data_IF_944805548840
#
_entry.id   IF_944805548840
#
_cell.length_a   1.000
_cell.length_b   1.000
_cell.length_c   1.000
_cell.angle_alpha   90.00
_cell.angle_beta   90.00
_cell.angle_gamma   90.00
#
_symmetry.space_group_name_H-M   'P 1'
#
loop_
_entity.id
_entity.type
_entity.pdbx_description
1 polymer ?
#
# COMPACT_ATOMS: atom_id res chain seq x y z
N UNK A 1 42.18 17.44 -86.69
CA UNK A 1 41.66 16.00 -85.78
C UNK A 1 42.36 16.31 -84.60
N UNK A 2 41.81 17.09 -83.26
CA UNK A 2 42.41 17.07 -82.18
C UNK A 2 41.13 17.32 -81.10
N UNK A 3 39.62 17.05 -81.89
CA UNK A 3 38.13 17.26 -80.98
C UNK A 3 37.82 16.35 -80.21
N UNK A 4 38.45 14.97 -80.83
CA UNK A 4 38.14 13.58 -80.25
C UNK A 4 38.64 13.16 -79.02
N UNK A 5 39.63 13.40 -78.56
CA UNK A 5 40.97 12.97 -77.49
C UNK A 5 40.68 13.21 -76.20
N UNK A 6 39.99 14.89 -75.98
CA UNK A 6 39.17 14.72 -74.84
C UNK A 6 37.76 14.33 -74.61
N UNK A 7 37.20 13.84 -75.91
CA UNK A 7 35.83 13.12 -75.21
C UNK A 7 36.03 12.12 -74.97
N UNK A 8 37.24 10.57 -75.65
CA UNK A 8 37.36 9.89 -74.88
C UNK A 8 38.16 9.85 -73.32
N UNK A 9 39.23 10.75 -72.97
CA UNK A 9 39.81 11.18 -71.37
C UNK A 9 38.70 11.23 -70.76
N UNK A 10 37.62 12.11 -70.49
CA UNK A 10 36.12 12.19 -70.26
C UNK A 10 35.28 10.77 -70.23
N UNK A 11 35.19 10.24 -71.25
CA UNK A 11 34.49 9.08 -71.34
C UNK A 11 35.78 7.98 -70.22
N UNK A 12 36.64 8.07 -70.39
CA UNK A 12 37.51 6.93 -69.60
C UNK A 12 37.51 7.38 -67.82
N UNK A 13 37.25 8.21 -68.08
CA UNK A 13 37.37 9.11 -66.03
C UNK A 13 36.10 9.12 -65.75
N UNK A 14 34.96 9.02 -66.47
CA UNK A 14 33.28 8.87 -65.95
C UNK A 14 33.58 7.21 -65.66
N UNK A 15 34.00 6.67 -66.61
CA UNK A 15 33.76 4.92 -66.84
C UNK A 15 34.93 4.29 -65.71
N UNK A 16 36.06 5.14 -65.37
CA UNK A 16 36.86 5.06 -64.17
C UNK A 16 35.89 5.60 -62.88
N UNK A 17 35.29 6.13 -62.76
CA UNK A 17 34.37 6.99 -61.84
C UNK A 17 33.26 5.79 -60.87
N UNK A 18 32.38 5.74 -62.60
CA UNK A 18 31.38 4.50 -62.28
C UNK A 18 32.08 3.19 -61.21
N UNK A 19 33.42 2.54 -62.09
CA UNK A 19 34.19 1.55 -61.51
C UNK A 19 34.29 1.50 -59.98
N UNK A 20 34.45 2.83 -59.69
CA UNK A 20 34.69 2.97 -57.98
C UNK A 20 33.98 3.08 -57.66
N UNK A 21 32.82 3.28 -57.73
CA UNK A 21 31.28 3.45 -57.41
C UNK A 21 31.26 2.32 -57.12
N UNK A 22 30.84 1.48 -58.01
CA UNK A 22 30.34 -0.26 -57.72
C UNK A 22 31.44 -0.62 -57.11
N UNK A 23 32.92 -0.75 -57.17
CA UNK A 23 33.62 -1.53 -55.97
C UNK A 23 33.19 -0.77 -54.14
N UNK A 24 32.75 0.39 -54.21
CA UNK A 24 32.76 1.07 -52.98
C UNK A 24 31.42 0.25 -52.73
N UNK A 25 30.21 0.17 -53.69
CA UNK A 25 29.27 -0.76 -53.49
C UNK A 25 29.15 -1.75 -52.74
N UNK A 26 30.03 -2.93 -53.33
CA UNK A 26 30.11 -4.44 -52.61
C UNK A 26 30.85 -4.29 -51.27
N UNK A 27 31.96 -3.23 -50.84
CA UNK A 27 32.68 -3.55 -49.47
C UNK A 27 31.80 -2.71 -48.54
N UNK A 28 31.24 -3.68 -47.80
CA UNK A 28 30.66 -3.63 -46.64
C UNK A 28 31.48 -3.46 -45.18
N UNK A 29 31.28 -2.07 -44.77
CA UNK A 29 31.93 -1.87 -43.73
C UNK A 29 30.55 -1.55 -42.00
N UNK A 30 31.11 -2.12 -40.77
CA UNK A 30 30.06 -2.27 -39.97
C UNK A 30 30.00 -0.48 -39.91
N UNK A 31 28.60 -0.45 -39.34
CA UNK A 31 28.40 0.62 -39.39
C UNK A 31 28.00 1.55 -37.65
N UNK A 32 29.11 2.39 -37.63
CA UNK A 32 29.56 2.47 -36.13
C UNK A 32 28.66 4.32 -35.85
N UNK A 33 27.11 3.97 -35.00
CA UNK A 33 26.66 5.56 -34.34
C UNK A 33 26.97 5.85 -33.14
N UNK A 34 27.12 7.11 -32.85
CA UNK A 34 27.62 8.22 -31.68
C UNK A 34 26.20 8.67 -31.16
N UNK A 35 26.04 8.02 -30.06
CA UNK A 35 24.76 8.59 -29.26
C UNK A 35 24.88 8.93 -27.96
N UNK A 36 24.28 10.22 -27.55
CA UNK A 36 24.42 10.28 -26.20
C UNK A 36 23.74 9.59 -25.04
N UNK A 37 24.09 8.47 -24.07
CA UNK A 37 22.80 8.12 -23.15
C UNK A 37 23.62 8.41 -22.26
N UNK A 38 22.52 8.00 -20.78
CA UNK A 38 22.25 8.59 -19.39
C UNK A 38 22.33 7.48 -19.02
N UNK A 39 23.32 7.57 -17.89
CA UNK A 39 23.26 6.31 -17.34
C UNK A 39 22.54 6.21 -15.70
N UNK A 40 21.51 4.93 -15.86
CA UNK A 40 20.42 5.32 -14.37
C UNK A 40 20.36 4.37 -13.83
N UNK A 41 19.87 4.20 -12.75
CA UNK A 41 20.08 2.82 -11.75
C UNK A 41 18.65 1.75 -12.75
N UNK A 42 19.27 0.27 -12.54
CA UNK A 42 17.87 -0.74 -12.83
C UNK A 42 16.70 -0.53 -12.32
N UNK A 43 16.31 -0.42 -11.04
CA UNK A 43 15.01 0.12 -10.17
C UNK A 43 15.25 1.10 -9.55
N UNK A 44 14.42 1.97 -9.61
CA UNK A 44 14.60 3.51 -9.00
C UNK A 44 13.16 3.04 -8.10
N UNK A 45 12.79 3.52 -7.14
CA UNK A 45 11.68 3.89 -6.28
C UNK A 45 11.65 5.21 -5.30
N UNK A 46 10.00 5.65 -5.61
CA UNK A 46 10.13 7.21 -5.41
C UNK A 46 8.99 7.01 -4.31
N UNK A 47 9.04 8.14 -3.23
CA UNK A 47 8.03 8.59 -2.18
C UNK A 47 7.75 9.74 -2.62
N UNK A 48 6.94 10.27 -3.50
CA UNK A 48 6.45 11.78 -3.27
C UNK A 48 5.35 11.71 -2.52
N UNK A 49 4.84 13.42 -2.94
CA UNK A 49 3.96 13.91 -2.10
C UNK A 49 2.89 14.69 -3.34
N UNK A 50 1.42 14.47 -3.57
CA UNK A 50 1.18 15.25 -4.67
C UNK A 50 0.99 16.49 -3.91
N UNK A 51 0.61 17.50 -5.11
CA UNK A 51 -0.17 18.98 -4.81
C UNK A 51 -1.50 18.92 -4.04
N UNK A 52 -2.05 17.63 -3.85
CA UNK A 52 -3.30 17.52 -2.86
C UNK A 52 -3.05 16.92 -1.64
N UNK A 53 -1.94 16.88 -1.46
CA UNK A 53 -1.42 16.15 -0.15
C UNK A 53 -1.15 14.15 0.26
N UNK A 54 -1.95 13.82 -0.92
CA UNK A 54 -1.37 12.36 -1.15
C UNK A 54 0.24 11.59 -0.99
N UNK A 55 0.20 10.67 -0.46
CA UNK A 55 1.47 9.75 -0.97
C UNK A 55 1.66 9.00 -1.86
N UNK A 56 2.37 8.99 -2.68
CA UNK A 56 2.34 8.58 -3.93
C UNK A 56 3.60 7.93 -4.03
N UNK A 57 3.94 6.44 -3.83
CA UNK A 57 5.19 5.50 -4.27
C UNK A 57 4.67 5.22 -5.61
N UNK A 58 6.22 5.26 -6.44
CA UNK A 58 6.32 4.83 -7.70
C UNK A 58 7.45 3.50 -7.71
N UNK A 59 7.60 2.63 -8.30
CA UNK A 59 8.50 1.84 -8.86
C UNK A 59 8.22 1.78 -10.19
N UNK A 60 9.91 2.15 -10.69
CA UNK A 60 10.33 2.15 -12.01
C UNK A 60 10.82 1.20 -12.35
N UNK A 61 11.46 0.50 -13.12
CA UNK A 61 11.84 -0.33 -13.94
C UNK A 61 12.54 0.29 -15.43
N UNK A 62 13.93 1.04 -15.20
CA UNK A 62 14.73 1.48 -16.24
C UNK A 62 15.05 0.45 -17.17
N UNK A 63 15.31 -1.17 -16.71
CA UNK A 63 15.59 -1.60 -17.40
C UNK A 63 14.27 -2.46 -19.27
N UNK A 64 12.99 -2.08 -18.57
CA UNK A 64 11.72 -2.52 -19.23
C UNK A 64 11.34 -1.15 -19.16
N UNK A 65 11.58 -0.01 -19.53
CA UNK A 65 10.95 1.07 -19.20
C UNK A 65 9.56 1.51 -18.77
N UNK A 66 8.99 0.76 -17.47
CA UNK A 66 8.14 0.84 -16.91
C UNK A 66 7.46 1.44 -15.74
N UNK A 67 6.91 1.57 -15.40
CA UNK A 67 6.00 1.45 -14.05
C UNK A 67 6.33 0.20 -13.27
N UNK A 68 6.75 -0.25 -12.39
CA UNK A 68 6.50 -1.91 -11.95
C UNK A 68 5.81 -1.75 -11.02
N UNK A 69 5.39 -0.78 -9.88
CA UNK A 69 4.48 -0.90 -8.76
C UNK A 69 4.08 0.79 -8.74
N UNK A 70 2.46 0.91 -8.29
CA UNK A 70 2.58 2.02 -8.10
C UNK A 70 1.05 2.46 -7.08
N UNK A 71 1.50 2.41 -5.90
CA UNK A 71 0.38 3.01 -4.92
C UNK A 71 -0.37 4.21 -4.76
N UNK A 72 -1.09 4.49 -4.11
CA UNK A 72 -1.34 6.12 -3.47
C UNK A 72 -2.03 5.52 -2.45
N UNK A 73 -1.50 6.33 -1.25
CA UNK A 73 -2.03 6.76 0.27
C UNK A 73 -2.35 8.12 0.62
N UNK A 74 -3.87 7.84 0.50
CA UNK A 74 -4.93 9.16 0.47
C UNK A 74 -4.77 9.52 2.39
N UNK A 75 -4.83 10.94 2.00
CA UNK A 75 -4.60 11.90 3.37
C UNK A 75 -5.56 12.11 3.50
N UNK A 76 -6.41 11.97 4.86
CA UNK A 76 -7.83 12.82 5.29
C UNK A 76 -7.17 14.31 5.38
N UNK A 77 -8.07 15.56 4.59
CA UNK A 77 -7.76 17.03 4.89
C UNK A 77 -7.72 17.32 6.09
N UNK A 78 -6.57 18.16 6.18
CA UNK A 78 -6.48 18.27 7.54
C UNK A 78 -6.10 17.64 8.75
N UNK A 79 -5.41 15.97 8.36
CA UNK A 79 -4.39 15.58 9.06
C UNK A 79 -3.12 15.94 8.72
N UNK A 80 -2.60 16.20 10.47
CA UNK A 80 -1.11 16.61 10.38
C UNK A 80 -0.24 15.28 10.60
N UNK A 81 0.64 15.04 9.06
CA UNK A 81 1.13 13.73 8.90
C UNK A 81 3.00 14.47 9.40
N UNK A 82 3.49 13.34 10.01
CA UNK A 82 5.35 13.39 9.92
C UNK A 82 5.72 12.36 9.48
N UNK A 83 6.54 12.81 8.42
CA UNK A 83 7.35 11.45 7.91
C UNK A 83 8.39 11.06 9.36
N UNK A 84 9.24 10.03 9.97
CA UNK A 84 10.21 9.48 10.37
C UNK A 84 10.83 8.66 9.73
N UNK A 85 11.83 8.75 9.07
CA UNK A 85 13.06 7.88 9.24
C UNK A 85 13.68 7.10 9.84
N UNK A 86 13.88 6.11 9.87
CA UNK A 86 14.83 4.81 10.39
C UNK A 86 16.13 5.21 10.89
N UNK A 87 16.74 5.84 12.39
CA UNK A 87 17.49 5.83 12.59
C UNK A 87 18.63 5.51 12.26
N UNK A 88 18.83 4.17 11.91
CA UNK A 88 19.96 3.16 10.93
C UNK A 88 19.88 3.40 9.64
N UNK A 89 19.00 3.32 9.11
CA UNK A 89 18.88 4.10 7.28
C UNK A 89 19.38 5.52 7.33
N UNK A 90 19.44 6.46 8.62
CA UNK A 90 19.82 7.61 7.81
C UNK A 90 21.22 7.54 8.03
N UNK A 91 21.98 6.73 8.47
CA UNK A 91 23.29 6.70 8.80
C UNK A 91 23.83 5.94 7.37
N UNK A 92 23.84 4.81 6.98
CA UNK A 92 24.21 4.27 6.31
C UNK A 92 23.95 4.04 5.18
N UNK A 93 22.68 4.84 4.92
CA UNK A 93 22.09 4.91 3.26
C UNK A 93 21.66 3.58 2.62
N UNK A 94 22.36 2.58 3.34
CA UNK A 94 21.93 0.99 2.96
C UNK A 94 20.42 0.53 3.31
N UNK A 95 20.03 0.01 1.95
CA UNK A 95 18.46 -0.84 2.16
C UNK A 95 18.75 -2.08 1.77
N UNK A 96 18.24 -3.00 2.44
CA UNK A 96 17.25 -4.24 1.70
C UNK A 96 16.12 -4.31 1.43
N UNK A 97 15.59 -5.12 0.53
CA UNK A 97 14.26 -5.45 0.28
C UNK A 97 13.66 -6.29 1.64
N UNK A 98 12.78 -5.29 2.00
CA UNK A 98 11.70 -5.61 2.76
C UNK A 98 12.04 -4.79 4.48
N UNK A 99 13.12 -4.37 4.21
CA UNK A 99 13.65 -3.71 5.56
C UNK A 99 12.55 -2.01 5.61
N UNK A 100 11.98 -1.98 7.12
CA UNK A 100 11.24 -0.66 7.43
C UNK A 100 12.21 0.98 6.99
N UNK A 101 11.58 1.70 6.05
CA UNK A 101 12.78 2.42 6.23
C UNK A 101 12.14 4.17 6.70
N UNK A 102 10.64 4.09 7.12
CA UNK A 102 10.34 5.11 8.27
C UNK A 102 8.75 4.87 8.37
N UNK A 103 8.26 5.74 9.42
CA UNK A 103 7.08 5.88 9.33
C UNK A 103 6.38 7.03 9.23
N UNK A 104 5.29 7.14 8.54
CA UNK A 104 4.17 8.41 8.65
C UNK A 104 3.49 7.93 10.18
N UNK A 105 3.40 9.03 10.74
CA UNK A 105 2.83 8.88 12.00
C UNK A 105 1.21 10.15 11.67
N UNK A 106 -0.02 9.81 11.51
CA UNK A 106 -1.24 10.62 11.53
C UNK A 106 -1.94 10.93 13.09
N UNK A 107 -1.66 12.19 13.40
CA UNK A 107 -2.51 13.26 14.71
C UNK A 107 -4.11 12.55 14.63
N UNK A 108 -4.42 12.54 13.08
CA UNK A 108 -6.15 12.07 13.37
C UNK A 108 -6.61 10.44 13.60
N UNK A 109 -5.75 9.85 12.70
CA UNK A 109 -5.75 8.07 13.38
C UNK A 109 -5.14 7.94 14.84
N UNK A 110 -4.45 8.40 15.48
CA UNK A 110 -4.02 8.25 16.97
C UNK A 110 -5.44 8.77 17.76
N UNK A 111 -5.77 9.64 17.43
CA UNK A 111 -6.80 10.05 17.66
C UNK A 111 -8.52 9.47 17.96
N UNK A 112 -8.63 9.17 16.96
CA UNK A 112 -9.92 8.15 16.36
C UNK A 112 -9.25 6.70 17.40
N UNK A 113 -8.50 6.37 17.15
CA UNK A 113 -7.71 5.32 17.96
C UNK A 113 -7.92 5.32 19.18
N UNK A 114 -7.53 6.34 19.88
CA UNK A 114 -7.80 6.58 21.24
C UNK A 114 -9.68 6.86 21.81
N UNK A 115 -10.25 7.39 20.71
CA UNK A 115 -11.49 7.35 20.98
C UNK A 115 -12.28 5.75 21.27
N UNK A 116 -12.07 5.33 20.28
CA UNK A 116 -12.52 3.76 19.70
C UNK A 116 -11.98 2.97 21.34
N UNK A 117 -11.01 2.87 21.44
CA UNK A 117 -10.51 2.40 22.64
C UNK A 117 -11.34 2.99 24.55
N UNK A 118 -11.30 4.16 24.23
CA UNK A 118 -12.17 4.54 25.34
C UNK A 118 -13.43 4.35 25.34
N UNK A 119 -14.19 3.81 24.27
CA UNK A 119 -15.54 3.79 23.62
C UNK A 119 -15.58 1.93 24.22
N UNK A 120 -15.14 1.26 23.76
CA UNK A 120 -14.75 -0.09 23.96
C UNK A 120 -14.97 -0.14 25.46
N UNK A 121 -13.62 0.31 26.17
CA UNK A 121 -13.51 -0.05 27.81
C UNK A 121 -14.90 0.53 28.19
N UNK A 122 -15.92 1.52 28.26
CA UNK A 122 -16.82 1.99 28.82
C UNK A 122 -17.71 0.47 28.65
N UNK A 123 -18.04 -0.02 26.82
CA UNK A 123 -18.92 -0.95 26.54
C UNK A 123 -18.70 -2.36 27.30
N UNK A 124 -17.45 -2.80 27.59
CA UNK A 124 -17.00 -3.52 28.25
C UNK A 124 -17.17 -3.87 29.84
N UNK A 125 -17.09 -2.37 30.27
CA UNK A 125 -17.88 -2.61 31.90
C UNK A 125 -19.20 -2.39 31.87
N UNK A 126 -19.78 -1.97 30.88
CA UNK A 126 -21.25 -1.68 30.55
C UNK A 126 -21.84 -3.72 30.68
N UNK A 127 -20.87 -4.53 29.91
CA UNK A 127 -20.93 -5.55 29.66
C UNK A 127 -21.30 -6.70 30.96
N UNK A 128 -20.13 -6.18 31.57
CA UNK A 128 -19.67 -6.71 32.90
C UNK A 128 -20.26 -6.41 33.88
N UNK A 129 -20.90 -5.39 34.15
CA UNK A 129 -22.21 -4.81 34.96
C UNK A 129 -23.98 -5.92 34.47
N UNK A 130 -23.87 -5.66 33.40
CA UNK A 130 -24.57 -7.06 32.75
C UNK A 130 -24.79 -7.84 33.52
N UNK A 131 -23.79 -8.89 33.31
CA UNK A 131 -23.04 -9.93 34.00
C UNK A 131 -23.08 -10.20 35.00
N UNK A 132 -23.15 -9.22 36.05
CA UNK A 132 -22.59 -9.38 37.74
C UNK A 132 -23.78 -9.51 38.04
N UNK A 133 -25.05 -9.64 37.23
CA UNK A 133 -26.86 -9.06 38.32
C UNK A 133 -26.36 -7.98 38.79
N UNK A 134 -27.63 -8.48 39.82
CA UNK A 134 -28.38 -6.96 40.84
C UNK A 134 -26.98 -7.25 42.29
N UNK A 135 -26.82 -6.51 42.94
CA UNK A 135 -26.28 -6.65 44.08
C UNK A 135 -26.63 -8.31 45.02
N UNK A 136 -25.89 -8.95 45.44
CA UNK A 136 -26.49 -9.87 46.25
C UNK A 136 -27.24 -9.51 47.98
N UNK A 137 -27.07 -8.62 48.03
CA UNK A 137 -27.80 -7.78 49.25
C UNK A 137 -29.29 -7.83 48.45
N UNK A 138 -29.65 -6.69 47.64
CA UNK A 138 -30.94 -6.90 46.71
C UNK A 138 -31.55 -7.94 46.70
N UNK A 139 -30.79 -9.41 46.10
CA UNK A 139 -31.57 -10.26 46.24
C UNK A 139 -31.90 -10.83 47.75
N UNK A 140 -31.24 -11.37 48.58
CA UNK A 140 -31.40 -11.56 50.12
C UNK A 140 -32.32 -10.90 50.56
N UNK A 141 -32.25 -9.32 50.43
CA UNK A 141 -33.75 -8.85 50.43
C UNK A 141 -34.85 -9.15 50.11
N UNK A 142 -34.80 -9.64 48.84
CA UNK A 142 -36.30 -10.30 48.10
C UNK A 142 -36.70 -11.58 48.42
N UNK A 143 -35.46 -12.64 49.30
CA UNK A 143 -35.53 -13.39 49.51
C UNK A 143 -36.46 -13.60 51.02
N UNK A 144 -35.82 -13.02 51.97
CA UNK A 144 -36.61 -12.49 53.23
C UNK A 144 -37.55 -12.38 52.97
N UNK A 145 -38.33 -11.23 51.90
CA UNK A 145 -39.35 -10.72 51.89
C UNK A 145 -40.39 -11.71 50.98
N UNK A 146 -39.76 -12.82 50.69
CA UNK A 146 -40.77 -13.67 50.22
C UNK A 146 -41.04 -14.54 51.02
N UNK A 147 -39.84 -15.09 52.48
CA UNK A 147 -39.81 -16.05 53.10
C UNK A 147 -40.76 -15.46 54.49
N UNK A 148 -41.13 -13.95 54.81
CA UNK A 148 -42.07 -13.21 55.94
C UNK A 148 -43.69 -13.63 54.86
N UNK A 149 -43.55 -13.04 53.65
CA UNK A 149 -45.04 -13.03 52.83
C UNK A 149 -45.40 -15.02 53.03
N UNK A 150 -44.51 -15.87 52.94
CA UNK A 150 -45.03 -17.20 53.10
C UNK A 150 -45.33 -18.03 54.51
N UNK A 151 -44.60 -17.30 55.32
CA UNK A 151 -44.69 -17.46 56.97
C UNK A 151 -46.62 -16.64 56.89
N UNK A 152 -46.14 -15.65 56.50
CA UNK A 152 -48.29 -14.96 57.11
C UNK A 152 -49.01 -15.97 56.27
N UNK A 153 -48.86 -16.71 55.13
CA UNK A 153 -49.64 -17.94 54.31
C UNK A 153 -50.18 -18.67 54.95
N UNK A 154 -48.83 -19.40 55.66
CA UNK A 154 -48.45 -20.21 56.70
C UNK A 154 -49.93 -20.27 57.88
N UNK A 155 -49.53 -19.33 58.61
CA UNK A 155 -50.14 -19.12 59.43
C UNK A 155 -51.42 -18.33 59.21
N UNK A 156 -52.02 -18.09 58.04
CA UNK A 156 -53.50 -17.90 57.97
C UNK A 156 -54.04 -19.09 57.32
N UNK A 157 -53.54 -20.33 56.72
CA UNK A 157 -53.89 -21.43 56.90
C UNK A 157 -54.52 -22.61 57.54
N UNK A 158 -53.88 -22.13 59.19
CA UNK A 158 -53.64 -22.04 59.83
C UNK A 158 -54.96 -22.05 60.41
N UNK A 159 -55.30 -20.80 60.72
CA UNK A 159 -56.56 -19.79 61.12
C UNK A 159 -57.49 -20.15 60.19
N UNK A 160 -57.51 -20.35 58.72
CA UNK A 160 -58.61 -20.57 57.90
C UNK A 160 -59.30 -22.30 58.17
N UNK A 161 -57.53 -22.68 58.46
CA UNK A 161 -58.42 -24.32 58.77
C UNK A 161 -59.00 -24.57 59.60
N UNK A 162 -59.11 -23.90 60.94
CA UNK A 162 -59.62 -23.68 62.04
C UNK A 162 -61.38 -22.97 61.81
N UNK A 163 -61.22 -22.30 61.37
CA UNK A 163 -62.30 -21.55 61.27
C UNK A 163 -63.20 -22.10 59.83
N UNK A 164 -63.04 -23.31 59.19
CA UNK A 164 -63.80 -24.01 58.45
C UNK A 164 -64.24 -25.37 59.05
N UNK A 165 -63.76 -25.66 60.38
CA UNK A 165 -63.65 -26.88 61.14
C UNK A 165 -64.72 -26.68 61.62
N UNK A 166 -64.92 -25.04 62.36
CA UNK A 166 -65.95 -24.62 63.20
C UNK A 166 -67.02 -24.16 62.33
N UNK A 167 -67.07 -23.56 60.94
CA UNK A 167 -68.27 -23.38 60.03
C UNK A 167 -69.16 -25.08 59.81
N UNK A 168 -67.94 -26.34 59.94
CA UNK A 168 -68.37 -27.46 59.14
C UNK A 168 -69.37 -28.04 60.57
N UNK A 169 -69.65 -27.38 61.15
CA UNK A 169 -69.75 -27.90 63.21
C UNK A 169 -70.81 -26.64 63.38
N UNK A 170 -71.33 -25.79 62.30
CA UNK A 170 -72.26 -25.13 62.69
C UNK A 170 -72.00 -23.80 63.79
N UNK A 171 -70.67 -24.06 64.50
CA UNK A 171 -70.50 -22.96 65.25
C UNK A 171 -70.01 -21.42 64.86
N UNK A 172 -69.98 -21.03 63.72
CA UNK A 172 -69.35 -19.65 63.57
C UNK A 172 -70.76 -19.58 62.21
N UNK A 173 -70.62 -17.92 61.65
CA UNK A 173 -71.41 -17.37 60.74
C UNK A 173 -70.82 -17.44 59.30
N UNK A 174 -71.65 -17.77 58.11
CA UNK A 174 -71.37 -18.09 56.84
C UNK A 174 -69.76 -16.53 56.48
N UNK A 175 -70.65 -15.12 57.31
CA UNK A 175 -69.44 -14.52 56.84
C UNK A 175 -68.30 -13.85 57.69
N UNK A 176 -68.19 -14.63 58.64
CA UNK A 176 -66.92 -15.29 59.22
C UNK A 176 -66.15 -15.89 58.71
N UNK A 177 -66.25 -16.99 58.16
CA UNK A 177 -66.10 -18.11 57.45
C UNK A 177 -65.47 -17.55 55.89
N UNK A 178 -66.30 -16.40 55.05
CA UNK A 178 -65.95 -16.08 54.18
C UNK A 178 -64.50 -14.57 54.31
N UNK A 179 -64.65 -14.29 55.59
CA UNK A 179 -63.96 -12.99 55.76
C UNK A 179 -62.13 -13.81 56.10
N UNK A 180 -62.76 -15.32 56.87
CA UNK A 180 -61.38 -15.97 56.75
C UNK A 180 -60.94 -16.54 55.31
N UNK A 181 -61.61 -16.96 54.41
CA UNK A 181 -61.26 -17.33 53.09
C UNK A 181 -60.86 -16.13 52.61
N UNK A 182 -61.12 -15.22 52.52
CA UNK A 182 -60.41 -13.79 51.74
C UNK A 182 -59.47 -13.10 52.13
N UNK A 183 -59.41 -13.18 53.49
CA UNK A 183 -57.76 -13.36 54.25
C UNK A 183 -56.71 -14.23 53.63
N UNK A 184 -56.92 -15.61 53.84
CA UNK A 184 -56.25 -16.28 52.94
C UNK A 184 -56.00 -16.23 51.43
N UNK A 185 -56.88 -15.85 50.68
CA UNK A 185 -56.71 -15.60 49.53
C UNK A 185 -55.68 -13.76 49.53
N UNK A 186 -56.05 -12.50 50.43
CA UNK A 186 -55.12 -12.10 50.29
C UNK A 186 -53.66 -12.37 50.75
N UNK A 187 -53.25 -13.44 51.27
CA UNK A 187 -51.94 -13.07 51.92
C UNK A 187 -51.01 -14.38 50.62
N UNK A 188 -52.26 -14.73 49.91
CA UNK A 188 -51.32 -15.87 48.57
C UNK A 188 -50.97 -14.63 47.85
N UNK A 189 -51.96 -13.72 47.30
CA UNK A 189 -51.67 -12.46 46.57
C UNK A 189 -50.27 -12.30 46.73
N UNK A 190 -50.20 -11.82 48.51
CA UNK A 190 -49.27 -11.16 48.47
C UNK A 190 -47.72 -11.88 48.00
N UNK A 191 -47.80 -12.99 48.38
CA UNK A 191 -46.90 -14.37 48.36
C UNK A 191 -46.42 -14.54 47.17
N UNK A 192 -47.35 -14.07 45.92
CA UNK A 192 -47.40 -14.40 44.79
C UNK A 192 -46.24 -13.38 43.85
N UNK A 193 -46.72 -11.88 44.79
CA UNK A 193 -45.83 -10.26 44.65
C UNK A 193 -44.59 -10.43 44.61
N UNK A 194 -44.15 -11.57 46.07
CA UNK A 194 -43.12 -11.58 46.52
C UNK A 194 -42.19 -12.05 45.61
N UNK A 195 -43.51 -13.14 45.34
CA UNK A 195 -42.37 -14.34 44.28
C UNK A 195 -41.95 -13.72 43.10
N UNK A 196 -42.64 -13.00 42.31
CA UNK A 196 -42.28 -12.21 41.30
C UNK A 196 -41.10 -11.44 41.62
N UNK A 197 -41.37 -10.58 42.60
CA UNK A 197 -40.21 -9.81 42.70
C UNK A 197 -38.50 -10.46 43.03
N UNK A 198 -38.58 -11.17 43.54
CA UNK A 198 -37.86 -12.25 43.44
C UNK A 198 -37.26 -12.81 42.75
N UNK A 199 -38.09 -13.19 41.84
CA UNK A 199 -37.55 -13.33 40.34
C UNK A 199 -37.65 -12.37 39.42
N UNK A 200 -38.00 -11.40 39.47
CA UNK A 200 -37.47 -10.08 38.62
C UNK A 200 -35.95 -9.82 38.94
N UNK A 201 -35.23 -9.68 40.32
CA UNK A 201 -34.35 -9.20 40.95
C UNK A 201 -33.23 -10.43 40.55
N UNK A 202 -33.28 -12.18 40.30
CA UNK A 202 -32.86 -12.84 40.26
C UNK A 202 -32.42 -13.03 38.46
N UNK A 203 -32.88 -12.49 37.91
CA UNK A 203 -32.86 -12.92 36.74
C UNK A 203 -31.89 -11.98 35.90
N UNK A 204 -31.72 -10.89 36.49
CA UNK A 204 -30.16 -10.02 36.11
C UNK A 204 -30.64 -9.15 35.23
N UNK A 205 -29.96 -8.21 34.34
CA UNK A 205 -30.64 -7.59 32.76
C UNK A 205 -31.06 -8.71 32.18
N UNK A 206 -31.99 -8.33 31.36
CA UNK A 206 -32.38 -9.12 30.05
C UNK A 206 -31.64 -9.76 28.84
N UNK A 207 -31.65 -10.76 28.39
CA UNK A 207 -30.61 -11.23 27.69
C UNK A 207 -30.39 -10.63 26.45
N UNK A 208 -30.90 -9.87 25.79
CA UNK A 208 -31.27 -9.14 25.24
C UNK A 208 -30.39 -7.91 25.11
N UNK A 209 -30.41 -7.39 26.37
CA UNK A 209 -29.33 -6.41 26.83
C UNK A 209 -27.87 -7.08 26.69
N UNK A 210 -27.36 -7.83 27.14
CA UNK A 210 -26.33 -8.53 27.16
C UNK A 210 -25.95 -8.92 25.95
N UNK A 211 -26.59 -9.85 24.86
CA UNK A 211 -26.29 -9.50 23.66
C UNK A 211 -26.32 -8.35 22.54
N UNK A 212 -27.26 -7.11 23.21
CA UNK A 212 -26.60 -6.21 22.27
C UNK A 212 -25.21 -5.69 22.88
N UNK A 213 -24.76 -5.72 24.31
CA UNK A 213 -23.59 -5.09 24.62
C UNK A 213 -22.51 -6.01 23.80
N UNK A 214 -22.57 -7.18 23.97
CA UNK A 214 -21.91 -8.23 23.09
C UNK A 214 -21.29 -7.73 22.03
N UNK A 215 -22.63 -7.48 20.82
CA UNK A 215 -22.41 -7.30 19.51
C UNK A 215 -21.73 -5.98 19.62
N UNK A 216 -21.97 -5.17 20.56
CA UNK A 216 -21.29 -3.91 20.26
C UNK A 216 -19.76 -3.49 20.79
N UNK A 217 -19.10 -4.60 21.56
CA UNK A 217 -18.03 -4.71 22.01
C UNK A 217 -17.04 -5.00 20.89
N UNK A 218 -18.20 -6.44 20.43
CA UNK A 218 -17.49 -6.95 18.96
C UNK A 218 -17.45 -5.76 17.44
N UNK A 219 -18.25 -5.24 17.64
CA UNK A 219 -18.27 -4.04 16.77
C UNK A 219 -17.20 -3.06 16.55
N UNK A 220 -17.32 -2.50 17.61
CA UNK A 220 -16.13 -1.67 18.24
C UNK A 220 -14.63 -2.39 18.52
N UNK A 221 -14.73 -3.58 18.90
CA UNK A 221 -13.10 -4.33 18.47
C UNK A 221 -12.94 -4.51 16.53
N UNK A 222 -13.70 -4.94 16.12
CA UNK A 222 -13.75 -4.76 14.84
C UNK A 222 -13.09 -3.25 13.61
N UNK A 223 -13.84 -2.69 14.41
CA UNK A 223 -13.71 -1.40 14.07
C UNK A 223 -12.02 -0.63 14.33
N UNK A 224 -11.80 -1.05 15.26
CA UNK A 224 -10.06 -0.94 15.90
C UNK A 224 -8.98 -1.88 15.00
N UNK A 225 -9.41 -2.94 14.80
CA UNK A 225 -8.99 -3.63 14.09
C UNK A 225 -8.74 -3.26 12.58
N UNK A 226 -9.65 -2.90 12.10
CA UNK A 226 -9.70 -1.89 10.74
C UNK A 226 -8.71 -0.83 10.32
N UNK A 227 -8.61 0.06 11.77
CA UNK A 227 -8.11 1.01 11.77
C UNK A 227 -6.59 0.93 12.02
N UNK A 228 -6.42 -0.31 13.29
CA UNK A 228 -4.81 -0.89 13.15
C UNK A 228 -4.36 -1.21 11.77
N UNK A 229 -4.91 -1.89 10.98
CA UNK A 229 -4.76 -2.09 9.26
C UNK A 229 -4.30 -0.92 8.81
N UNK A 230 -4.97 -0.49 9.07
CA UNK A 230 -4.75 0.85 8.31
C UNK A 230 -3.23 1.29 8.23
N UNK A 231 -3.38 1.60 9.88
CA UNK A 231 -2.28 2.23 10.44
C UNK A 231 -1.06 1.62 10.27
N UNK A 232 -0.90 0.10 9.64
CA UNK A 232 0.05 -0.77 9.11
C UNK A 232 0.54 -0.54 7.94
N UNK A 233 0.09 0.04 7.18
CA UNK A 233 -0.21 1.05 5.92
C UNK A 233 1.10 2.40 6.18
N UNK A 234 0.75 3.05 7.07
CA UNK A 234 1.97 4.22 7.34
C UNK A 234 3.28 3.55 7.53
N UNK A 235 3.32 2.55 7.19
CA UNK A 235 4.53 2.19 7.90
C UNK A 235 5.55 1.77 6.04
N UNK A 236 6.69 2.71 5.93
CA UNK A 236 6.78 2.82 4.49
C UNK A 236 7.99 1.28 4.78
N UNK A 237 8.41 0.30 3.59
CA UNK A 237 8.84 -0.96 3.32
C UNK A 237 9.75 -0.63 2.30
N UNK A 238 10.69 -0.87 2.04
CA UNK A 238 11.78 -0.82 0.89
C UNK A 238 10.95 -2.03 -0.48
N UNK A 239 10.94 -1.43 -1.46
CA UNK A 239 10.62 -2.29 -2.57
C UNK A 239 11.67 -3.30 -3.18
N UNK A 240 13.18 -2.78 -2.63
CA UNK A 240 13.98 -3.01 -3.63
C UNK A 240 15.10 -2.71 -2.55
N UNK A 241 16.23 -3.26 -2.86
CA UNK A 241 17.77 -3.07 -2.70
C UNK A 241 18.69 -2.48 -3.07
N UNK A 242 19.20 -1.40 -2.12
CA UNK A 242 20.05 -0.40 -2.80
C UNK A 242 20.34 0.79 -1.63
N UNK A 243 20.47 2.05 -2.50
CA UNK A 243 21.16 2.86 -1.69
C UNK A 243 19.76 4.04 -1.79
N UNK A 244 19.86 4.73 -0.26
CA UNK A 244 18.76 5.98 -0.46
C UNK A 244 19.50 7.37 -0.96
N UNK A 245 18.44 8.33 -1.46
CA UNK A 245 19.80 9.22 -2.12
C UNK A 245 18.80 10.20 -1.57
N UNK A 246 19.55 11.56 -1.25
CA UNK A 246 18.81 12.43 -0.45
C UNK A 246 18.25 13.42 -2.06
N UNK A 247 17.38 14.01 -1.73
CA UNK A 247 16.97 15.17 -2.97
C UNK A 247 16.59 16.62 -2.44
N UNK A 248 16.53 17.56 -3.22
CA UNK A 248 16.32 18.77 -2.88
C UNK A 248 14.83 19.15 -3.53
N UNK A 249 14.29 18.12 -4.35
CA UNK A 249 13.12 18.21 -4.94
C UNK A 249 11.69 19.08 -3.56
N UNK A 250 10.99 19.77 -3.96
CA UNK A 250 10.12 19.88 -2.59
C UNK A 250 8.94 18.60 -2.69
N UNK A 251 8.78 17.92 -3.61
CA UNK A 251 7.59 17.26 -3.89
C UNK A 251 8.16 15.88 -3.36
N UNK A 252 9.39 15.68 -3.02
CA UNK A 252 9.78 14.05 -2.79
C UNK A 252 10.42 13.84 -1.98
N UNK A 253 9.90 12.95 -1.27
CA UNK A 253 10.52 12.59 0.11
C UNK A 253 11.37 11.62 0.31
N UNK A 254 11.58 10.70 -0.42
CA UNK A 254 12.62 9.85 -0.52
C UNK A 254 12.68 9.24 -2.24
N UNK A 255 13.96 8.92 -2.33
CA UNK A 255 14.88 8.19 -3.98
C UNK A 255 15.58 7.24 -2.97
N UNK A 256 15.06 5.75 -3.51
CA UNK A 256 16.19 4.50 -3.51
C UNK A 256 16.33 4.02 -4.88
N UNK A 257 17.70 3.91 -5.09
CA UNK A 257 18.00 3.49 -6.34
C UNK A 257 18.67 2.23 -5.97
N UNK A 258 18.35 1.04 -6.74
CA UNK A 258 19.26 -0.01 -7.05
C UNK A 258 20.65 0.12 -7.66
N UNK A 259 21.67 -0.41 -6.70
CA UNK A 259 22.69 -0.22 -7.10
C UNK A 259 23.97 -0.98 -7.97
N UNK A 260 22.94 -2.62 -7.87
CA UNK A 260 23.48 -3.87 -8.45
C UNK A 260 23.82 -3.94 -9.48
N UNK A 261 23.27 -3.20 -10.25
CA UNK A 261 23.37 -2.88 -11.66
C UNK A 261 22.58 -1.60 -12.74
N UNK A 262 23.07 -1.39 -13.84
CA UNK A 262 23.15 -0.08 -14.46
C UNK A 262 22.52 -0.29 -15.73
N UNK A 263 21.49 0.79 -15.95
CA UNK A 263 20.91 0.91 -17.03
C UNK A 263 21.20 2.05 -17.79
N UNK A 264 21.76 1.83 -19.48
CA UNK A 264 22.27 3.24 -20.12
C UNK A 264 21.22 3.60 -21.09
N UNK A 265 20.44 4.28 -21.13
CA UNK A 265 19.21 5.26 -21.97
C UNK A 265 19.76 5.72 -23.11
N UNK A 266 19.91 5.56 -24.47
CA UNK A 266 20.78 5.98 -25.73
C UNK A 266 19.78 6.75 -26.39
N UNK A 267 19.69 8.06 -27.01
CA UNK A 267 18.68 8.57 -28.06
C UNK A 267 19.27 8.41 -29.21
N UNK A 268 18.63 7.17 -29.91
CA UNK A 268 18.81 7.19 -31.04
C UNK A 268 18.59 7.90 -32.28
N UNK A 269 18.64 8.19 -33.16
CA UNK A 269 18.20 9.85 -34.20
C UNK A 269 17.24 8.65 -35.20
N UNK A 270 15.89 8.49 -35.71
CA UNK A 270 15.24 8.19 -35.91
C UNK A 270 15.67 7.46 -37.17
N UNK A 271 16.43 8.21 -38.32
CA UNK A 271 17.14 7.74 -39.62
C UNK A 271 18.69 7.07 -39.33
N UNK A 272 18.94 6.68 -38.00
CA UNK A 272 20.20 5.54 -37.66
C UNK A 272 19.28 4.56 -37.47
N UNK A 273 18.09 4.75 -36.77
CA UNK A 273 17.21 3.10 -36.41
C UNK A 273 17.44 1.95 -37.46
N UNK A 274 17.42 1.86 -38.62
CA UNK A 274 17.14 1.01 -39.69
C UNK A 274 18.55 -0.21 -39.66
N UNK A 275 19.85 0.56 -39.27
CA UNK A 275 21.15 -0.14 -39.12
C UNK A 275 21.54 -0.69 -37.43
N UNK A 276 20.13 -0.15 -36.34
CA UNK A 276 20.79 -0.29 -35.51
C UNK A 276 19.53 -2.04 -35.03
N UNK A 277 20.20 -2.84 -34.31
CA UNK A 277 19.11 -4.34 -33.65
C UNK A 277 19.43 -4.49 -32.39
N UNK A 278 18.70 -4.97 -31.78
CA UNK A 278 18.49 -5.99 -30.21
C UNK A 278 19.79 -6.82 -30.08
N UNK A 279 20.63 -6.52 -29.34
CA UNK A 279 22.04 -7.35 -29.84
C UNK A 279 22.85 -6.51 -29.98
N UNK A 280 22.96 -5.51 -30.84
CA UNK A 280 24.21 -4.64 -31.07
C UNK A 280 25.31 -4.35 -29.89
N UNK A 281 26.02 -4.63 -30.35
CA UNK A 281 26.85 -4.20 -29.28
C UNK A 281 27.26 -2.43 -29.09
N UNK A 282 27.18 -2.34 -27.91
CA UNK A 282 27.32 -1.23 -27.39
C UNK A 282 28.86 -0.48 -27.09
N UNK A 283 29.54 -0.11 -27.08
CA UNK A 283 30.54 0.91 -26.17
C UNK A 283 30.54 1.51 -25.67
N UNK A 284 30.71 2.20 -24.27
CA UNK A 284 29.94 3.05 -23.34
C UNK A 284 31.07 3.51 -22.82
N UNK A 285 31.48 5.17 -22.98
CA UNK A 285 32.45 5.75 -22.80
C UNK A 285 31.76 6.80 -21.66
N UNK A 286 32.35 6.66 -20.39
CA UNK A 286 32.66 7.86 -19.34
C UNK A 286 33.07 9.15 -19.71
N UNK A 287 32.27 10.46 -19.88
CA UNK A 287 32.78 11.71 -20.27
C UNK A 287 34.18 12.10 -19.38
N UNK A 288 34.65 11.15 -18.30
CA UNK A 288 35.48 11.22 -17.37
C UNK A 288 36.57 9.99 -17.62
N UNK A 289 36.53 9.19 -18.51
CA UNK A 289 37.30 8.32 -17.94
C UNK A 289 37.93 7.28 -19.46
N UNK A 290 38.93 7.70 -19.90
CA UNK A 290 39.38 6.52 -21.46
C UNK A 290 38.81 5.01 -21.48
N UNK A 291 38.31 4.59 -20.06
CA UNK A 291 37.76 3.16 -19.88
C UNK A 291 36.16 3.11 -20.30
N UNK A 292 36.36 2.32 -22.02
CA UNK A 292 35.54 1.99 -22.38
C UNK A 292 34.70 0.66 -22.28
N UNK A 293 33.50 0.21 -21.51
CA UNK A 293 32.46 -0.08 -21.27
C UNK A 293 32.09 -0.98 -22.34
N UNK A 294 31.79 -2.60 -22.75
CA UNK A 294 31.07 -3.70 -23.58
C UNK A 294 30.20 -4.03 -23.11
N UNK A 295 28.65 -3.01 -23.52
CA UNK A 295 27.70 -3.99 -23.35
C UNK A 295 26.89 -4.42 -24.80
N UNK A 296 25.82 -5.37 -24.33
CA UNK A 296 24.90 -5.27 -25.63
C UNK A 296 23.12 -4.36 -25.83
N UNK A 297 22.85 -4.12 -27.04
CA UNK A 297 21.65 -3.28 -26.43
C UNK A 297 20.19 -4.52 -26.31
N UNK A 298 20.14 -3.86 -25.19
CA UNK A 298 19.20 -4.95 -24.55
C UNK A 298 17.65 -4.30 -25.14
N UNK A 299 17.61 -3.62 -25.12
CA UNK A 299 15.94 -3.45 -25.62
C UNK A 299 16.26 -1.92 -26.56
N UNK A 300 15.38 -2.01 -27.62
CA UNK A 300 14.82 -1.02 -28.70
C UNK A 300 13.59 -0.51 -28.46
N UNK A 301 13.28 0.58 -27.69
CA UNK A 301 12.02 1.25 -28.09
C UNK A 301 10.91 1.45 -29.14
N UNK A 302 9.44 1.21 -29.22
CA UNK A 302 8.84 1.88 -30.41
C UNK A 302 8.36 2.85 -30.54
N UNK A 303 8.11 3.38 -29.78
CA UNK A 303 7.95 4.80 -29.74
C UNK A 303 8.73 6.05 -30.09
N UNK A 304 8.71 7.12 -30.65
CA UNK A 304 9.60 8.13 -31.30
C UNK A 304 9.36 9.08 -30.54
N UNK A 305 10.26 9.67 -29.92
CA UNK A 305 10.14 10.70 -28.80
C UNK A 305 10.82 12.18 -29.82
N UNK A 306 10.61 13.39 -29.60
CA UNK A 306 11.06 14.43 -29.85
C UNK A 306 12.04 15.19 -29.30
N UNK A 307 13.03 15.54 -29.28
CA UNK A 307 14.45 16.48 -28.36
C UNK A 307 15.34 17.33 -29.08
N UNK A 308 14.77 18.55 -28.89
CA UNK A 308 15.60 19.20 -29.47
C UNK A 308 15.42 19.75 -30.88
N UNK A 309 14.23 19.36 -31.48
CA UNK A 309 13.35 19.31 -32.70
C UNK A 309 13.76 17.86 -33.87
N UNK A 310 14.05 17.03 -32.54
CA UNK A 310 14.63 16.20 -33.72
C UNK A 310 14.40 14.40 -33.33
N UNK A 311 13.79 13.67 -34.12
CA UNK A 311 12.76 12.58 -33.89
C UNK A 311 13.95 11.66 -33.29
N UNK A 312 13.69 11.03 -31.81
CA UNK A 312 14.90 9.74 -31.96
C UNK A 312 13.59 8.91 -30.87
N UNK A 313 14.32 7.61 -30.76
CA UNK A 313 13.92 6.36 -29.93
C UNK A 313 15.05 6.12 -29.23
N UNK A 314 14.46 5.63 -27.92
CA UNK A 314 15.27 5.32 -27.01
C UNK A 314 15.69 3.53 -26.96
N UNK A 315 16.82 3.49 -26.80
CA UNK A 315 17.61 2.11 -26.59
C UNK A 315 18.47 2.19 -25.26
N UNK A 316 18.05 1.00 -25.02
CA UNK A 316 18.67 0.54 -23.53
C UNK A 316 19.72 -0.95 -23.63
N UNK A 317 21.01 0.00 -22.58
CA UNK A 317 22.08 -1.23 -22.26
C UNK A 317 22.21 -1.71 -20.87
N UNK A 318 22.58 -2.68 -20.69
CA UNK A 318 22.89 -2.85 -19.28
C UNK A 318 24.20 -2.87 -18.98
N UNK A 319 24.76 -2.66 -17.62
CA UNK A 319 26.26 -3.02 -17.37
C UNK A 319 25.98 -3.57 -16.51
N UNK A 320 26.42 -4.70 -15.71
CA UNK A 320 26.18 -5.42 -14.51
C UNK A 320 26.89 -5.13 -13.50
N UNK A 321 28.59 -4.39 -13.59
CA UNK A 321 29.14 -4.05 -12.95
C UNK A 321 30.11 -2.99 -13.93
N UNK A 322 30.26 -2.03 -12.70
CA UNK A 322 30.77 -0.29 -12.97
C UNK A 322 32.82 -0.61 -12.85
N UNK A 323 33.26 -0.92 -13.73
CA UNK A 323 34.43 -0.95 -13.07
C UNK A 323 35.05 0.44 -12.66
N UNK A 324 34.84 1.83 -13.18
CA UNK A 324 34.80 2.96 -12.63
C UNK A 324 34.03 3.22 -11.91
N UNK A 325 33.62 4.31 -11.10
CA UNK A 325 32.47 5.18 -10.63
C UNK A 325 32.08 5.80 -11.07
N UNK A 326 31.39 5.70 -12.39
CA UNK A 326 30.34 6.35 -12.91
C UNK A 326 29.18 7.43 -11.63
N UNK A 327 28.76 7.60 -11.68
CA UNK A 327 27.66 8.33 -10.95
C UNK A 327 26.42 8.15 -11.70
N UNK A 328 25.33 7.75 -10.62
CA UNK A 328 24.21 7.86 -11.76
C UNK A 328 23.62 9.44 -12.40
N UNK A 329 23.29 9.12 -13.27
CA UNK A 329 22.60 10.75 -13.70
C UNK A 329 23.71 11.04 -14.80
N UNK A 330 24.64 10.33 -15.22
CA UNK A 330 26.10 11.21 -15.93
C UNK A 330 25.33 10.78 -17.14
N UNK A 331 25.79 11.45 -18.16
CA UNK A 331 26.05 12.04 -19.83
C UNK A 331 27.20 11.03 -19.74
N UNK A 332 26.76 10.02 -20.72
CA UNK A 332 28.06 9.37 -21.28
C UNK A 332 27.96 9.24 -23.26
N UNK A 333 28.81 8.93 -23.49
CA UNK A 333 29.44 8.48 -24.93
C UNK A 333 28.94 7.06 -24.75
N UNK A 334 28.00 6.89 -26.26
CA UNK A 334 27.51 5.52 -26.89
C UNK A 334 28.29 5.25 -27.98
N UNK A 335 28.93 4.51 -28.71
CA UNK A 335 28.81 3.65 -29.60
C UNK A 335 28.17 2.57 -30.35
N UNK A 336 27.48 2.57 -31.07
CA UNK A 336 26.42 1.44 -31.46
C UNK A 336 27.31 0.70 -32.69
N UNK A 337 27.95 -0.49 -32.77
CA UNK A 337 28.37 -1.20 -33.84
C UNK A 337 26.90 -1.83 -34.48
N UNK A 338 26.50 -1.26 -35.56
CA UNK A 338 25.19 -1.70 -36.45
C UNK A 338 25.67 -2.51 -37.61
N UNK A 339 24.42 -2.81 -38.20
CA UNK A 339 24.53 -3.79 -39.37
C UNK A 339 25.70 -3.19 -40.26
N UNK A 340 26.50 -3.98 -41.06
CA UNK A 340 27.10 -3.82 -42.27
C UNK A 340 26.39 -2.93 -43.50
N UNK A 341 27.13 -1.31 -43.72
CA UNK A 341 26.56 -1.13 -44.48
C UNK A 341 27.42 -1.16 -45.98
N UNK A 342 27.59 -0.74 -46.92
CA UNK A 342 28.52 -0.46 -48.23
C UNK A 342 28.97 1.26 -48.00
N UNK A 343 30.45 1.06 -48.46
CA UNK A 343 31.43 2.39 -47.89
C UNK A 343 30.11 3.38 -48.30
N UNK A 344 29.65 3.05 -50.44
CA UNK A 344 29.01 4.16 -50.54
C UNK A 344 28.04 4.67 -49.77
N UNK A 345 26.84 3.96 -49.23
CA UNK A 345 26.08 4.26 -48.59
C UNK A 345 26.23 5.05 -47.00
N UNK A 346 27.20 4.69 -46.41
CA UNK A 346 27.99 5.28 -45.27
C UNK A 346 28.81 6.69 -45.43
N UNK A 347 28.85 6.77 -47.00
CA UNK A 347 29.25 8.21 -47.14
C UNK A 347 28.30 9.48 -47.94
N UNK A 348 26.91 8.93 -48.50
CA UNK A 348 26.15 9.51 -48.71
C UNK A 348 25.25 9.99 -47.24
N UNK A 349 25.44 8.75 -45.94
CA UNK A 349 24.75 9.53 -44.75
C UNK A 349 25.86 10.24 -44.34
N UNK A 350 27.10 10.57 -44.35
CA UNK A 350 27.59 11.37 -43.70
C UNK A 350 27.53 12.88 -44.61
N UNK A 351 27.35 13.00 -45.65
CA UNK A 351 26.76 14.13 -46.74
C UNK A 351 25.71 14.76 -46.67
N UNK A 352 24.49 13.82 -45.80
CA UNK A 352 23.73 14.13 -45.75
C UNK A 352 23.07 14.64 -44.59
N UNK A 353 23.89 15.49 -44.00
CA UNK A 353 23.67 16.17 -42.22
C UNK A 353 23.12 17.64 -42.92
#
# INVERSE_FOLDING_TARGET
MIKNSKTHLYFLLTLGLFLILAVLSFIKIPCSIKVPGQVLPVKEWLLTKSTAGNLIQTLINHQFNIIEDYSVMQIERGDFIHFQLHEKKYLDRKIGRGDTIGIFSSSELKRELARLKGELAVERSLLAYYLTGEKPSVVEEAKKQLEYASKNVEEQEKIYRRQNDLFNKGLISEQEFELAQSALELFRVEMGRARAQLAVVSSGAKESQIQYSQNRVQALQDEINTLNNRFQHFTIIAPISGKLVGTKLTDTILVALDTSSYAVKMAIKLQDLPEVYQGSTVEIRPSNSDVTEKSKLYNLGTTVNMINGRQVVYGLALIDSLKNPINLGNLVECKIIGNRISVLNYLFKQLSI
#
